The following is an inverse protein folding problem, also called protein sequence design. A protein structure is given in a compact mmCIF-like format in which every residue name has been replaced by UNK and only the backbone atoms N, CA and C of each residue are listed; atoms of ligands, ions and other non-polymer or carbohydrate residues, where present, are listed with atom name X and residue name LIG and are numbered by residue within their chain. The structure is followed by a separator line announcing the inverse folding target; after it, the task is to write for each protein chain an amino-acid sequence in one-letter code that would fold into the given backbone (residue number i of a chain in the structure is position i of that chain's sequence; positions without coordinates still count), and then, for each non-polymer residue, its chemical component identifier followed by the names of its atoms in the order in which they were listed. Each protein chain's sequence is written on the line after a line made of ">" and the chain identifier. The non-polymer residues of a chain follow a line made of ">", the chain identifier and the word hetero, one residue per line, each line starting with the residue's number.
data_IF_906530375220
#
_entry.id   IF_906530375220
#
_cell.length_a   1.000
_cell.length_b   1.000
_cell.length_c   1.000
_cell.angle_alpha   90.00
_cell.angle_beta   90.00
_cell.angle_gamma   90.00
#
_symmetry.space_group_name_H-M   'P 1'
#
loop_
_entity.id
_entity.type
_entity.pdbx_description
1 polymer ?
#
# COMPACT_ATOMS: atom_id res chain seq x y z
N UNK A 1 -5.12 36.49 -10.12
CA UNK A 1 -4.95 36.22 -8.72
C UNK A 1 -3.55 35.03 -9.46
N UNK A 2 -2.67 35.27 -10.21
CA UNK A 2 -1.45 33.86 -10.43
C UNK A 2 -1.13 33.23 -9.29
N UNK A 3 -1.55 32.46 -9.28
CA UNK A 3 -1.31 31.37 -8.31
C UNK A 3 0.42 30.62 -9.18
N UNK A 4 1.44 31.38 -8.42
CA UNK A 4 3.12 31.02 -9.17
C UNK A 4 3.20 29.68 -8.21
N UNK A 5 2.60 28.82 -8.73
CA UNK A 5 3.24 27.45 -8.25
C UNK A 5 3.94 26.98 -8.63
N UNK A 6 5.33 27.57 -7.72
CA UNK A 6 6.97 27.11 -7.93
C UNK A 6 6.95 25.49 -7.93
N UNK A 7 7.90 25.44 -9.15
CA UNK A 7 8.15 24.12 -9.56
C UNK A 7 9.12 23.43 -8.09
N UNK A 8 9.48 22.38 -7.51
CA UNK A 8 10.09 21.69 -6.40
C UNK A 8 11.59 21.92 -7.44
N UNK A 9 12.65 22.20 -6.98
CA UNK A 9 13.73 22.20 -7.76
C UNK A 9 14.47 20.75 -7.20
N UNK A 10 15.05 19.83 -8.44
CA UNK A 10 15.35 18.82 -8.45
C UNK A 10 15.87 18.21 -7.46
N UNK A 11 17.06 18.70 -6.89
CA UNK A 11 17.20 18.04 -5.15
C UNK A 11 15.88 18.39 -4.30
N UNK A 12 15.25 19.25 -3.89
CA UNK A 12 14.07 18.98 -3.04
C UNK A 12 13.27 17.91 -3.46
N UNK A 13 12.96 18.18 -4.79
CA UNK A 13 11.67 16.87 -5.56
C UNK A 13 12.39 15.37 -5.01
N UNK A 14 14.00 15.51 -5.36
CA UNK A 14 14.34 13.93 -5.39
C UNK A 14 14.44 13.38 -3.88
N UNK A 15 14.44 14.91 -2.47
CA UNK A 15 14.42 14.38 -1.15
C UNK A 15 13.42 13.99 -0.55
N UNK A 16 12.11 14.75 -1.21
CA UNK A 16 10.63 14.15 -0.99
C UNK A 16 10.59 13.25 -1.19
N UNK A 17 10.68 12.62 -2.80
CA UNK A 17 10.41 11.63 -3.48
C UNK A 17 11.34 10.04 -2.65
N UNK A 18 12.71 10.41 -2.28
CA UNK A 18 13.50 9.32 -1.92
C UNK A 18 12.77 9.08 -0.20
N UNK A 19 12.07 9.63 0.63
CA UNK A 19 11.20 9.37 1.45
C UNK A 19 10.03 9.09 1.51
N UNK A 20 9.74 8.56 0.29
CA UNK A 20 8.93 7.63 0.15
C UNK A 20 8.59 6.34 -0.58
N UNK A 21 10.94 5.90 -0.63
CA UNK A 21 10.97 4.80 -0.74
C UNK A 21 9.80 3.17 -0.32
N UNK A 22 9.92 3.57 1.62
CA UNK A 22 9.42 2.92 1.81
C UNK A 22 8.26 2.22 2.20
N UNK A 23 7.52 3.79 1.90
CA UNK A 23 5.59 3.47 1.67
C UNK A 23 5.56 2.89 0.12
N UNK A 24 6.26 3.07 -1.29
CA UNK A 24 5.90 2.74 -1.78
C UNK A 24 6.08 0.94 -2.12
N UNK A 25 7.28 0.57 -1.55
CA UNK A 25 7.90 -0.78 -1.38
C UNK A 25 6.76 -1.16 -0.84
N UNK A 26 6.36 -1.16 0.23
CA UNK A 26 4.98 -1.21 1.17
C UNK A 26 3.99 -1.73 0.25
N UNK A 27 3.72 -0.45 -0.36
CA UNK A 27 2.61 -0.49 -1.43
C UNK A 27 2.78 -2.03 -2.83
N UNK A 28 3.64 -2.00 -3.00
CA UNK A 28 4.33 -2.51 -4.05
C UNK A 28 4.17 -3.89 -3.62
N UNK A 29 3.96 -3.66 -2.64
CA UNK A 29 4.36 -5.79 -1.86
C UNK A 29 2.73 -6.34 -1.53
N UNK A 30 1.72 -5.12 -1.16
CA UNK A 30 0.33 -5.45 -0.64
C UNK A 30 -0.19 -6.10 -2.09
N UNK A 31 0.08 -5.29 -3.06
CA UNK A 31 0.24 -5.40 -4.84
C UNK A 31 0.07 -6.61 -5.25
N UNK A 32 1.34 -7.06 -5.03
CA UNK A 32 2.16 -7.89 -6.34
C UNK A 32 2.07 -9.44 -5.14
N UNK A 33 2.25 -9.52 -3.98
CA UNK A 33 2.40 -10.35 -2.80
C UNK A 33 3.78 -11.27 -2.93
N UNK A 34 4.77 -10.90 -4.21
CA UNK A 34 5.80 -11.29 -4.05
C UNK A 34 6.99 -10.14 -3.81
N UNK A 35 7.86 -10.51 -3.11
CA UNK A 35 8.91 -9.13 -2.50
C UNK A 35 9.78 -8.56 -3.77
N UNK A 36 10.57 -9.21 -4.74
CA UNK A 36 11.41 -9.44 -5.84
C UNK A 36 10.42 -8.54 -7.17
N UNK A 37 9.35 -9.03 -6.87
CA UNK A 37 8.27 -7.98 -8.24
C UNK A 37 7.59 -6.44 -7.21
N UNK A 38 7.50 -6.44 -6.52
CA UNK A 38 7.47 -5.71 -5.32
C UNK A 38 8.49 -4.71 -5.40
N UNK A 39 9.90 -5.05 -5.28
CA UNK A 39 10.49 -3.89 -5.12
C UNK A 39 11.16 -3.69 -6.50
N UNK A 40 11.38 -4.25 -7.57
CA UNK A 40 11.24 -3.92 -9.61
C UNK A 40 10.14 -2.78 -9.54
N UNK A 41 8.83 -3.08 -9.10
CA UNK A 41 7.83 -2.01 -9.29
C UNK A 41 8.03 -0.67 -8.58
N UNK A 42 8.25 -1.17 -7.33
CA UNK A 42 8.64 0.36 -6.58
C UNK A 42 9.76 0.96 -7.10
N UNK A 43 10.88 0.38 -7.71
CA UNK A 43 12.26 1.33 -8.84
C UNK A 43 11.50 1.86 -10.05
N UNK A 44 10.67 0.75 -10.52
CA UNK A 44 10.15 1.28 -11.72
C UNK A 44 9.55 2.56 -11.38
N UNK A 45 8.55 2.59 -10.39
CA UNK A 45 7.50 3.68 -9.65
C UNK A 45 8.72 4.76 -10.04
N UNK A 46 9.43 5.31 -9.04
CA UNK A 46 10.56 6.05 -9.28
C UNK A 46 11.22 6.27 -9.84
N UNK A 47 11.84 5.71 -10.62
CA UNK A 47 12.21 6.28 -11.88
C UNK A 47 11.35 7.15 -12.86
N UNK A 48 9.72 6.56 -12.94
CA UNK A 48 8.98 7.32 -13.91
C UNK A 48 8.63 8.55 -12.75
N UNK A 49 8.27 8.46 -11.68
CA UNK A 49 8.24 9.92 -11.04
C UNK A 49 9.36 10.55 -11.07
N UNK A 50 10.92 10.30 -11.43
CA UNK A 50 11.74 11.14 -11.65
C UNK A 50 11.72 11.91 -12.88
N UNK A 51 11.05 10.96 -13.81
CA UNK A 51 11.33 11.36 -15.21
C UNK A 51 10.24 12.00 -15.65
N UNK A 52 8.96 11.80 -14.85
CA UNK A 52 7.88 13.12 -14.72
C UNK A 52 7.99 14.07 -13.58
N UNK A 53 9.14 14.62 -12.81
CA UNK A 53 9.08 15.73 -11.87
C UNK A 53 8.47 16.42 -11.77
N UNK A 54 8.25 17.35 -13.76
CA UNK A 54 8.09 18.23 -14.33
C UNK A 54 6.62 18.47 -14.91
N UNK A 55 5.81 17.48 -14.31
CA UNK A 55 4.38 17.44 -14.18
C UNK A 55 3.88 17.58 -12.81
N UNK A 56 4.73 17.27 -11.61
CA UNK A 56 4.09 17.12 -10.28
C UNK A 56 3.97 19.25 -10.02
N UNK A 57 2.83 19.51 -9.41
CA UNK A 57 2.55 20.51 -8.96
C UNK A 57 2.95 20.87 -7.67
N UNK A 58 3.90 21.71 -7.27
CA UNK A 58 4.26 22.01 -5.76
C UNK A 58 2.63 22.28 -5.06
N UNK A 59 2.94 22.00 -3.78
CA UNK A 59 1.84 22.03 -2.42
C UNK A 59 0.66 20.95 -3.02
N UNK A 60 0.58 20.26 -3.71
CA UNK A 60 0.25 18.52 -4.03
C UNK A 60 0.31 17.76 -3.10
N UNK A 61 -0.29 16.93 -2.78
CA UNK A 61 0.49 15.69 -1.94
C UNK A 61 0.88 14.93 -3.04
N UNK A 62 2.56 14.87 -2.74
CA UNK A 62 3.59 13.99 -3.22
C UNK A 62 3.19 12.52 -2.94
N UNK A 63 2.95 12.38 -1.93
CA UNK A 63 2.76 10.95 -1.42
C UNK A 63 1.83 10.66 -2.72
N UNK A 64 0.07 10.86 -2.50
CA UNK A 64 -0.64 10.71 -3.33
C UNK A 64 -0.35 10.47 -5.09
N UNK A 65 0.42 11.43 -5.24
CA UNK A 65 0.87 12.13 -6.95
C UNK A 65 1.79 10.43 -7.10
N UNK A 66 2.96 10.28 -5.87
CA UNK A 66 3.92 8.82 -6.27
C UNK A 66 2.92 7.25 -6.26
N UNK A 67 2.26 7.32 -5.70
CA UNK A 67 1.41 6.07 -5.09
C UNK A 67 0.15 6.15 -6.62
N UNK A 68 0.41 7.29 -7.18
CA UNK A 68 -0.48 6.82 -8.58
C UNK A 68 0.41 6.74 -9.22
N UNK A 69 1.80 7.10 -9.25
CA UNK A 69 2.41 6.13 -10.58
C UNK A 69 2.74 4.87 -10.40
N UNK A 70 2.92 4.57 -8.91
CA UNK A 70 3.38 3.08 -8.76
C UNK A 70 1.79 2.51 -9.27
N UNK A 71 1.05 2.52 -9.07
CA UNK A 71 -0.37 1.70 -9.27
C UNK A 71 -0.73 1.82 -11.16
N UNK A 72 0.22 2.58 -11.74
CA UNK A 72 -0.17 2.82 -13.05
C UNK A 72 0.87 1.90 -13.90
N UNK A 73 2.01 1.81 -12.79
CA UNK A 73 2.93 1.08 -13.27
C UNK A 73 2.31 -0.43 -13.33
N UNK A 74 2.10 -1.12 -12.13
CA UNK A 74 1.57 -2.18 -11.67
C UNK A 74 0.28 -2.53 -12.61
N UNK A 75 -0.81 -1.70 -13.35
CA UNK A 75 -1.55 -2.02 -13.97
C UNK A 75 -1.30 -2.40 -15.14
N UNK A 76 -0.41 -1.71 -15.74
CA UNK A 76 0.43 -1.97 -16.80
C UNK A 76 1.07 -2.80 -17.20
N UNK A 77 2.01 -3.58 -16.08
CA UNK A 77 2.83 -4.88 -15.95
C UNK A 77 1.71 -6.04 -16.04
N UNK A 78 0.75 -5.85 -15.59
CA UNK A 78 -0.26 -6.57 -15.40
C UNK A 78 -1.28 -7.18 -16.71
N UNK A 79 -1.46 -6.04 -17.45
CA UNK A 79 -2.12 -6.26 -18.26
C UNK A 79 -0.91 -6.64 -19.24
N UNK A 80 0.41 -6.55 -19.57
CA UNK A 80 1.57 -6.84 -20.31
C UNK A 80 1.25 -8.54 -20.04
N UNK A 81 1.92 -9.12 -19.02
CA UNK A 81 1.44 -10.27 -17.90
C UNK A 81 0.79 -11.12 -18.55
N UNK A 82 -0.99 -10.69 -18.50
CA UNK A 82 -1.29 -11.41 -19.08
C UNK A 82 -1.83 -11.63 -20.22
N UNK A 83 -1.48 -10.96 -21.15
CA UNK A 83 -1.13 -10.78 -23.25
C UNK A 83 0.13 -12.01 -23.31
N UNK A 84 0.50 -12.19 -22.54
CA UNK A 84 1.96 -13.16 -22.64
C UNK A 84 1.74 -14.60 -22.22
N UNK A 85 0.75 -14.87 -21.29
CA UNK A 85 0.37 -16.03 -20.32
C UNK A 85 -0.65 -16.58 -19.58
N UNK A 86 -1.48 -17.41 -19.78
CA UNK A 86 -2.51 -17.35 -18.66
C UNK A 86 -1.65 -18.02 -17.06
N UNK A 87 -1.55 -17.64 -16.54
CA UNK A 87 -0.78 -17.38 -14.95
C UNK A 87 -2.13 -18.49 -13.82
N UNK A 88 -1.47 -19.56 -13.83
CA UNK A 88 -1.85 -20.73 -12.37
C UNK A 88 -1.71 -19.70 -11.17
N UNK A 89 -3.13 -19.80 -10.64
CA UNK A 89 -2.95 -18.65 -9.41
C UNK A 89 -2.17 -20.17 -8.26
N UNK A 90 -0.47 -20.39 -7.99
CA UNK A 90 -0.17 -20.62 -6.70
C UNK A 90 1.38 -20.66 -7.12
N UNK A 91 1.70 -20.06 -5.81
CA UNK A 91 3.08 -19.50 -5.11
C UNK A 91 3.50 -18.11 -4.90
N UNK A 92 3.52 -17.50 -3.83
CA UNK A 92 4.72 -16.81 -2.97
C UNK A 92 4.27 -17.03 -1.99
N UNK A 93 5.18 -18.09 -1.03
CA UNK A 93 5.25 -18.04 0.46
C UNK A 93 6.80 -17.65 0.99
N UNK A 94 7.18 -16.94 1.75
CA UNK A 94 8.59 -16.76 2.36
C UNK A 94 8.95 -15.21 1.53
N UNK A 95 9.54 -14.48 2.05
CA UNK A 95 10.69 -13.97 3.29
C UNK A 95 10.27 -12.37 3.40
N UNK A 96 10.59 -11.81 4.63
CA UNK A 96 11.45 -11.57 5.42
C UNK A 96 10.59 -10.92 6.49
N UNK A 97 10.82 -11.00 7.87
CA UNK A 97 10.72 -10.25 9.53
C UNK A 97 11.94 -10.33 10.08
N UNK A 98 13.08 -9.12 10.10
CA UNK A 98 13.88 -9.39 10.74
C UNK A 98 13.50 -8.29 12.48
N UNK A 99 13.85 -8.53 13.34
CA UNK A 99 13.72 -7.61 14.95
C UNK A 99 12.44 -7.46 14.93
N UNK A 100 11.50 -7.80 15.56
CA UNK A 100 10.61 -8.04 16.87
C UNK A 100 9.76 -9.23 17.82
N UNK A 101 9.08 -8.82 18.70
CA UNK A 101 8.82 -10.06 19.41
C UNK A 101 8.31 -11.20 18.39
N UNK A 102 8.36 -12.57 18.95
CA UNK A 102 7.69 -13.60 17.86
C UNK A 102 6.05 -13.80 17.82
N UNK A 103 5.59 -13.13 18.55
CA UNK A 103 4.14 -12.74 19.06
C UNK A 103 4.15 -11.71 17.94
N UNK A 104 4.18 -10.45 17.20
CA UNK A 104 4.03 -9.18 16.88
C UNK A 104 4.81 -9.90 15.16
N UNK A 105 5.71 -10.49 15.08
CA UNK A 105 5.82 -11.34 13.79
C UNK A 105 4.65 -12.07 12.89
N UNK A 106 3.70 -12.87 14.35
CA UNK A 106 3.05 -14.02 14.23
C UNK A 106 1.41 -13.17 13.33
N UNK A 107 1.00 -11.94 14.03
CA UNK A 107 0.05 -11.03 14.07
C UNK A 107 0.19 -10.12 12.44
N UNK A 108 1.40 -9.55 12.16
CA UNK A 108 2.24 -9.83 10.90
C UNK A 108 1.97 -10.33 9.33
N UNK A 109 1.94 -11.77 9.84
CA UNK A 109 2.22 -12.70 8.58
C UNK A 109 0.71 -12.74 8.85
N UNK A 110 0.08 -12.95 9.87
CA UNK A 110 -1.43 -13.40 9.61
C UNK A 110 -1.97 -12.14 8.69
N UNK A 111 -2.00 -10.94 9.31
CA UNK A 111 -2.21 -9.32 8.39
C UNK A 111 -1.75 -10.06 6.74
N UNK A 112 -0.60 -9.95 6.61
CA UNK A 112 -0.14 -10.17 5.48
C UNK A 112 -0.86 -11.29 4.57
N UNK A 113 -0.90 -12.21 5.12
CA UNK A 113 -2.41 -13.93 4.56
C UNK A 113 -3.61 -13.36 4.26
N UNK A 114 -4.39 -12.30 5.36
CA UNK A 114 -5.56 -12.13 5.66
C UNK A 114 -5.85 -10.98 4.13
N UNK A 115 -4.42 -9.88 4.21
CA UNK A 115 -4.58 -9.37 2.77
C UNK A 115 -4.46 -9.54 1.19
N UNK A 116 -3.49 -10.68 1.40
CA UNK A 116 -3.61 -11.71 -0.04
C UNK A 116 -4.75 -12.31 -0.32
N UNK A 117 -5.77 -12.39 0.73
CA UNK A 117 -6.98 -13.30 0.42
C UNK A 117 -8.02 -12.21 -0.10
N UNK A 118 -7.67 -10.74 -0.23
CA UNK A 118 -8.76 -9.81 -0.44
C UNK A 118 -9.14 -9.58 -2.26
N UNK A 119 -10.12 -9.47 -2.70
CA UNK A 119 -9.81 -8.52 -4.08
C UNK A 119 -8.98 -7.45 -4.16
N UNK A 120 -8.61 -7.80 -5.22
CA UNK A 120 -7.33 -6.74 -5.47
C UNK A 120 -7.78 -4.94 -5.25
N UNK A 121 -9.02 -4.54 -5.57
CA UNK A 121 -9.79 -3.54 -5.32
C UNK A 121 -9.82 -2.96 -4.27
N UNK A 122 -10.03 -4.13 -3.21
CA UNK A 122 -10.41 -3.94 -2.11
C UNK A 122 -9.58 -3.90 -0.97
N UNK A 123 -8.58 -4.34 -1.62
CA UNK A 123 -7.10 -4.42 -1.47
C UNK A 123 -5.91 -3.42 -1.06
N UNK A 124 -5.92 -2.25 -2.34
CA UNK A 124 -5.69 -1.44 -3.04
C UNK A 124 -6.53 -0.44 -2.00
N UNK A 125 -7.45 -0.27 -2.10
CA UNK A 125 -8.29 0.63 -0.84
C UNK A 125 -8.33 0.64 0.73
N UNK A 126 -8.17 -0.14 1.24
CA UNK A 126 -7.86 -0.15 2.30
C UNK A 126 -6.41 0.07 2.72
N UNK A 127 -5.14 -0.69 1.77
CA UNK A 127 -3.70 -0.35 1.98
C UNK A 127 -3.38 1.50 1.37
N UNK A 128 -4.10 2.09 0.51
CA UNK A 128 -4.01 3.24 0.46
C UNK A 128 -5.03 4.23 1.68
N UNK A 129 -5.39 4.16 2.32
CA UNK A 129 -6.59 4.60 3.36
C UNK A 129 -5.63 4.37 4.89
N UNK A 130 -5.59 3.17 5.03
CA UNK A 130 -5.38 2.56 6.25
C UNK A 130 -4.05 2.80 6.17
N UNK A 131 -2.92 2.26 5.84
CA UNK A 131 -1.42 2.64 5.82
C UNK A 131 -0.99 3.42 4.88
N UNK A 132 -1.16 3.88 4.22
CA UNK A 132 -1.00 5.34 3.18
C UNK A 132 -1.45 6.19 3.84
N UNK A 133 -2.01 6.47 4.74
CA UNK A 133 -2.80 7.94 5.37
C UNK A 133 -2.96 8.53 4.66
N UNK A 134 -3.81 8.43 3.38
CA UNK A 134 -4.41 8.94 2.41
C UNK A 134 -6.00 9.29 2.67
N UNK A 135 -6.60 10.63 2.68
CA UNK A 135 -7.58 11.03 3.16
C UNK A 135 -8.49 10.07 1.53
N UNK A 136 -9.87 9.74 2.14
CA UNK A 136 -10.66 8.88 1.35
C UNK A 136 -10.98 9.68 -0.06
N UNK A 137 -10.64 10.70 -0.84
CA UNK A 137 -10.55 11.64 -1.98
C UNK A 137 -9.39 12.05 -2.66
N UNK A 138 -8.47 11.87 -2.09
CA UNK A 138 -6.97 11.00 -3.05
C UNK A 138 -6.82 9.91 -3.16
N UNK A 139 -7.39 8.74 -2.38
CA UNK A 139 -7.69 7.48 -2.48
C UNK A 139 -8.72 7.24 -3.61
N UNK A 140 -9.43 8.30 -4.17
CA UNK A 140 -10.21 7.99 -5.23
C UNK A 140 -9.61 8.43 -6.46
N UNK A 141 -9.43 9.82 -6.28
CA UNK A 141 -8.42 9.85 -7.61
C UNK A 141 -7.12 9.21 -7.76
N UNK A 142 -6.53 8.68 -6.90
CA UNK A 142 -5.60 7.54 -7.43
C UNK A 142 -6.27 5.93 -8.12
N UNK A 143 -7.38 5.20 -7.68
CA UNK A 143 -7.93 4.56 -8.16
C UNK A 143 -8.39 4.49 -9.13
N UNK A 144 -8.66 5.74 -9.79
CA UNK A 144 -9.76 6.35 -10.49
C UNK A 144 -11.47 6.36 -10.69
N UNK A 145 -11.87 6.29 -9.03
CA UNK A 145 -13.04 5.55 -8.89
C UNK A 145 -13.96 7.23 -7.64
N UNK A 146 -15.40 6.70 -7.94
CA UNK A 146 -16.32 7.69 -6.87
C UNK A 146 -15.76 7.87 -5.18
N UNK A 147 -15.40 8.68 -4.60
CA UNK A 147 -14.92 8.58 -3.27
C UNK A 147 -15.70 7.36 -2.37
N UNK A 148 -17.51 7.11 -2.37
CA UNK A 148 -18.36 6.38 -1.80
C UNK A 148 -17.90 4.69 -2.45
N UNK A 149 -17.47 4.62 -3.54
CA UNK A 149 -17.00 3.62 -3.88
C UNK A 149 -15.49 3.19 -3.12
N UNK A 150 -14.85 4.39 -3.04
CA UNK A 150 -13.15 3.91 -2.03
C UNK A 150 -13.83 3.10 -0.86
N UNK A 151 -15.25 4.04 0.31
CA UNK A 151 -15.87 3.92 1.33
C UNK A 151 -16.01 2.65 1.62
N UNK A 152 -16.95 2.25 0.45
CA UNK A 152 -17.47 0.89 -0.04
C UNK A 152 -16.22 -0.18 0.14
N UNK A 153 -15.34 0.32 -0.66
CA UNK A 153 -14.05 -0.93 -0.62
C UNK A 153 -13.61 -1.21 0.60
N UNK A 154 -13.04 0.25 1.19
CA UNK A 154 -12.49 -0.21 2.77
C UNK A 154 -13.30 -0.82 3.72
N UNK A 155 -14.26 -0.50 3.63
CA UNK A 155 -15.16 -1.22 4.59
C UNK A 155 -15.49 -2.86 4.20
N UNK A 156 -15.72 -2.75 3.04
CA UNK A 156 -15.88 -4.85 2.96
C UNK A 156 -14.42 -5.70 3.23
N UNK A 157 -13.58 -4.44 2.71
CA UNK A 157 -11.89 -5.07 3.04
C UNK A 157 -11.64 -5.11 4.26
N UNK A 158 -11.93 -4.27 5.65
CA UNK A 158 -12.14 -4.31 7.05
C UNK A 158 -12.81 -5.36 6.94
N UNK A 159 -13.71 -5.53 7.08
CA UNK A 159 -14.90 -6.95 7.41
C UNK A 159 -14.21 -8.06 6.91
N UNK A 160 -13.93 -8.96 5.76
CA UNK A 160 -13.53 -9.78 5.22
C UNK A 160 -11.64 -10.24 5.66
N UNK A 161 -10.74 -9.09 6.47
CA UNK A 161 -9.26 -9.16 6.91
C UNK A 161 -10.31 -9.84 8.79
N UNK A 162 -10.89 -8.72 8.88
CA UNK A 162 -11.50 -9.46 10.38
C UNK A 162 -11.88 -10.54 10.71
N UNK A 163 -12.81 -11.11 9.55
CA UNK A 163 -13.65 -12.19 9.28
C UNK A 163 -12.35 -13.63 9.21
N UNK A 164 -11.31 -13.14 8.39
CA UNK A 164 -9.86 -14.05 8.40
C UNK A 164 -9.14 -14.33 9.16
N UNK A 165 -8.90 -13.16 10.07
CA UNK A 165 -8.24 -13.80 11.40
C UNK A 165 -8.89 -14.29 12.36
N UNK A 166 -10.22 -13.98 12.76
CA UNK A 166 -10.94 -14.71 13.38
C UNK A 166 -11.02 -16.27 13.11
N UNK A 167 -11.39 -16.35 11.99
CA UNK A 167 -11.62 -17.76 11.47
C UNK A 167 -10.44 -18.90 11.62
N UNK A 168 -8.95 -18.22 11.26
CA UNK A 168 -7.80 -18.33 11.40
C UNK A 168 -7.14 -18.79 12.83
N UNK A 169 -7.69 -18.50 14.00
CA UNK A 169 -7.49 -18.60 15.75
C UNK A 169 -5.87 -17.49 15.35
N UNK A 170 -5.80 -16.54 15.07
CA UNK A 170 -4.62 -15.86 15.12
C UNK A 170 -4.97 -15.08 16.39
N UNK A 171 -4.07 -15.59 17.26
CA UNK A 171 -4.36 -14.98 18.81
C UNK A 171 -4.10 -13.38 19.03
N UNK A 172 -5.04 -12.50 18.48
CA UNK A 172 -5.14 -11.15 19.03
C UNK A 172 -5.11 -11.68 20.48
N UNK A 173 -4.16 -11.37 21.32
CA UNK A 173 -4.72 -11.21 22.67
C UNK A 173 -6.04 -10.76 23.00
N UNK A 174 -6.70 -11.67 24.23
CA UNK A 174 -7.66 -11.66 24.09
C UNK A 174 -7.93 -10.95 25.50
N UNK A 175 -7.10 -9.99 25.97
CA UNK A 175 -7.04 -9.27 27.37
C UNK A 175 -6.72 -8.01 26.72
N UNK A 176 -8.00 -7.76 26.40
CA UNK A 176 -8.44 -6.10 26.13
C UNK A 176 -9.62 -6.12 25.17
N UNK A 177 -10.77 -4.93 25.74
CA UNK A 177 -12.00 -4.51 25.15
C UNK A 177 -11.53 -3.57 23.73
N UNK A 178 -10.63 -4.16 23.25
CA UNK A 178 -9.99 -3.15 22.07
C UNK A 178 -10.71 -4.00 20.77
N UNK A 179 -11.37 -3.20 19.80
CA UNK A 179 -12.41 -3.67 18.83
C UNK A 179 -11.22 -4.02 17.84
N UNK A 180 -11.82 -4.92 17.00
CA UNK A 180 -11.53 -5.15 15.97
C UNK A 180 -11.03 -4.47 14.33
N UNK A 181 -11.65 -3.03 14.65
CA UNK A 181 -10.89 -2.04 13.88
C UNK A 181 -9.58 -1.13 14.83
N UNK A 182 -9.52 -1.97 15.97
CA UNK A 182 -8.71 -0.72 16.66
C UNK A 182 -7.43 -1.52 16.56
N UNK A 183 -7.55 -3.03 16.97
CA UNK A 183 -6.45 -3.99 16.68
C UNK A 183 -5.93 -4.06 15.17
N UNK A 184 -6.70 -3.39 14.29
CA UNK A 184 -6.58 -3.88 12.61
C UNK A 184 -5.38 -2.54 12.36
N UNK A 185 -5.94 -1.15 13.09
CA UNK A 185 -5.75 0.17 12.77
C UNK A 185 -4.26 0.40 13.51
N UNK A 186 -4.14 -0.50 14.93
CA UNK A 186 -2.68 -0.48 15.36
C UNK A 186 -1.78 -1.81 15.12
N UNK A 187 -1.60 -2.38 14.21
CA UNK A 187 -0.98 -3.43 13.12
C UNK A 187 -1.11 -2.59 11.80
N UNK A 188 -1.57 -2.20 11.46
CA UNK A 188 -1.51 -1.33 10.02
C UNK A 188 -0.37 0.19 10.47
N UNK A 189 -0.55 0.74 11.43
CA UNK A 189 -0.12 1.30 12.30
C UNK A 189 1.42 1.11 12.50
N UNK A 190 2.01 -0.17 13.12
CA UNK A 190 2.75 -0.67 13.22
C UNK A 190 3.68 -1.12 12.00
N UNK A 191 2.71 -1.50 10.96
CA UNK A 191 3.43 -1.98 9.59
C UNK A 191 3.89 -0.68 8.80
N UNK A 192 3.30 0.42 8.93
CA UNK A 192 3.73 1.68 8.70
C UNK A 192 5.37 1.92 9.56
N UNK A 193 5.24 2.04 10.37
CA UNK A 193 6.51 1.75 11.42
C UNK A 193 7.64 0.93 11.17
N UNK A 194 7.14 0.09 11.16
CA UNK A 194 8.22 -0.82 10.64
C UNK A 194 9.01 -0.73 8.72
N UNK A 195 7.94 -0.41 8.54
CA UNK A 195 8.39 0.36 7.12
C UNK A 195 9.33 1.36 7.14
N UNK A 196 9.78 3.00 8.20
CA UNK A 196 9.94 3.45 8.00
C UNK A 196 11.23 3.51 9.35
N UNK A 197 12.14 2.32 8.76
CA UNK A 197 13.21 2.20 10.14
C UNK A 197 14.29 3.25 9.99
N UNK A 198 14.27 4.44 11.07
CA UNK A 198 15.29 4.97 11.49
C UNK A 198 15.14 6.87 11.85
#
# INVERSE_FOLDING_TARGET
>A
MTDNTEKLSDPEFKRELAALIPHLRAFARSLCGDATLADDLAQDAMLKAWNARQSFQAGTNMKAWAFTILRNVFYSEKRRSWRRTPLDPEVAEATLVSNSNPSDTLDLLAMRNALGRLPIDQREALILVGAGGLPYEEAAEICGVAVGTIKSRVSRARKAVVEILESNGAGFSDDSEMRAEDAFNDIMRQADDIAGVG
#
